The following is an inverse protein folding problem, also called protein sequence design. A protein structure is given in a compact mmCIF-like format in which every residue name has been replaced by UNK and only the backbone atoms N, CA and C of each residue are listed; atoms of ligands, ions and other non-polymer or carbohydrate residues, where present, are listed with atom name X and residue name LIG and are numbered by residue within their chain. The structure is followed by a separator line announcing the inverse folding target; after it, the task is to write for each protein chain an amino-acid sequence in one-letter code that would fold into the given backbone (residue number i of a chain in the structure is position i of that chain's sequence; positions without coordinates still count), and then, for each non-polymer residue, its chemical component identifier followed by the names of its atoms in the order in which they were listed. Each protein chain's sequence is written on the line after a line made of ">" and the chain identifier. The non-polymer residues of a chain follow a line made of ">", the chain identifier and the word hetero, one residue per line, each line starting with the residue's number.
data_IF_305532656648
#
_entry.id   IF_305532656648
#
_cell.length_a   1.000
_cell.length_b   1.000
_cell.length_c   1.000
_cell.angle_alpha   90.00
_cell.angle_beta   90.00
_cell.angle_gamma   90.00
#
_symmetry.space_group_name_H-M   'P 1'
#
loop_
_entity.id
_entity.type
_entity.pdbx_description
1 polymer ?
#
# COMPACT_ATOMS: atom_id res chain seq x y z
N UNK A 1 -12.41 -24.78 -19.73
CA UNK A 1 -13.27 -24.51 -18.38
C UNK A 1 -14.20 -24.91 -17.18
N UNK A 2 -14.63 -26.07 -17.17
CA UNK A 2 -15.24 -26.72 -15.89
C UNK A 2 -13.75 -27.18 -15.11
N UNK A 3 -12.69 -28.14 -15.58
CA UNK A 3 -11.04 -28.06 -14.93
C UNK A 3 -10.72 -26.88 -14.10
N UNK A 4 -10.65 -25.89 -15.03
CA UNK A 4 -10.08 -24.87 -14.06
C UNK A 4 -10.75 -24.22 -13.31
N UNK A 5 -12.13 -24.29 -13.15
CA UNK A 5 -13.29 -23.83 -12.25
C UNK A 5 -12.87 -24.70 -10.92
N UNK A 6 -12.97 -25.82 -11.09
CA UNK A 6 -12.99 -26.95 -10.30
C UNK A 6 -11.29 -26.66 -9.55
N UNK A 7 -9.84 -26.15 -9.78
CA UNK A 7 -8.75 -26.29 -9.19
C UNK A 7 -9.08 -24.95 -8.70
N UNK A 8 -9.35 -23.90 -9.21
CA UNK A 8 -9.86 -22.17 -8.36
C UNK A 8 -10.82 -22.73 -7.59
N UNK A 9 -11.92 -23.52 -7.15
CA UNK A 9 -12.17 -23.33 -6.11
C UNK A 9 -11.85 -24.55 -4.76
N UNK A 10 -11.01 -25.62 -5.24
CA UNK A 10 -9.76 -25.89 -4.55
C UNK A 10 -9.00 -25.28 -4.01
N UNK A 11 -8.44 -24.57 -4.46
CA UNK A 11 -7.63 -23.35 -3.73
C UNK A 11 -7.87 -22.13 -3.20
N UNK A 12 -9.31 -21.99 -3.44
CA UNK A 12 -10.10 -21.28 -2.32
C UNK A 12 -10.74 -22.12 -1.46
N UNK A 13 -10.77 -23.07 -0.86
CA UNK A 13 -11.11 -23.70 0.00
C UNK A 13 -9.96 -24.26 0.82
N UNK A 14 -8.71 -24.33 0.03
CA UNK A 14 -7.06 -24.38 0.55
C UNK A 14 -7.07 -23.61 1.28
N UNK A 15 -6.99 -22.28 0.87
CA UNK A 15 -6.81 -20.92 1.79
C UNK A 15 -7.66 -20.38 2.73
N UNK A 16 -8.86 -20.64 2.84
CA UNK A 16 -10.05 -20.85 3.98
C UNK A 16 -9.42 -21.70 5.24
N UNK A 17 -8.94 -22.62 4.90
CA UNK A 17 -8.44 -24.05 5.51
C UNK A 17 -7.32 -23.79 6.53
N UNK A 18 -6.35 -23.19 5.63
CA UNK A 18 -5.14 -22.90 5.70
C UNK A 18 -5.40 -21.41 7.04
N UNK A 19 -6.19 -20.41 6.65
CA UNK A 19 -6.43 -19.33 7.60
C UNK A 19 -7.28 -19.92 8.86
N UNK A 20 -8.35 -20.79 8.66
CA UNK A 20 -8.75 -20.92 10.04
C UNK A 20 -7.87 -22.08 10.76
N UNK A 21 -7.16 -22.76 10.34
CA UNK A 21 -5.86 -23.40 10.86
C UNK A 21 -4.90 -22.76 11.73
N UNK A 22 -4.58 -21.70 11.34
CA UNK A 22 -3.56 -21.13 11.49
C UNK A 22 -3.52 -20.14 13.05
N UNK A 23 -2.50 -20.12 13.61
CA UNK A 23 -2.31 -19.48 14.98
C UNK A 23 -2.46 -18.08 14.28
N UNK A 24 -1.80 -17.43 13.40
CA UNK A 24 -1.45 -16.14 12.87
C UNK A 24 -1.84 -15.74 11.60
N UNK A 25 -2.10 -14.86 10.85
CA UNK A 25 -1.98 -14.71 9.48
C UNK A 25 -1.27 -13.03 9.80
N UNK A 26 -0.13 -13.24 8.31
CA UNK A 26 0.86 -12.25 8.40
C UNK A 26 0.21 -11.77 6.94
N UNK A 27 0.04 -10.49 6.75
CA UNK A 27 -0.60 -9.79 5.04
C UNK A 27 0.51 -8.84 4.87
N UNK A 28 0.86 -9.43 3.82
CA UNK A 28 1.65 -8.25 2.93
C UNK A 28 1.31 -8.29 1.61
N UNK A 29 1.30 -6.83 1.72
CA UNK A 29 0.16 -6.07 0.29
C UNK A 29 0.99 -4.89 -0.12
N UNK A 30 0.93 -4.69 -1.56
CA UNK A 30 1.75 -4.01 -2.44
C UNK A 30 0.79 -3.27 -3.31
N UNK A 31 1.10 -3.04 -4.21
CA UNK A 31 0.31 -1.73 -5.59
C UNK A 31 -0.54 -2.77 -5.77
N UNK A 32 -0.37 -3.81 -6.11
CA UNK A 32 -1.71 -4.66 -6.66
C UNK A 32 -3.27 -4.92 -5.64
N UNK A 33 -3.28 -4.24 -4.73
CA UNK A 33 -4.24 -4.31 -3.67
C UNK A 33 -4.88 -3.40 -4.06
N UNK A 34 -4.27 -2.09 -3.93
CA UNK A 34 -4.85 -0.68 -4.49
C UNK A 34 -5.43 -0.79 -5.89
N UNK A 35 -4.61 -1.50 -6.48
CA UNK A 35 -5.23 -1.36 -7.88
C UNK A 35 -6.27 -2.05 -8.33
N UNK A 36 -6.37 -3.11 -7.32
CA UNK A 36 -8.07 -3.71 -7.74
C UNK A 36 -9.23 -3.14 -7.04
N UNK A 37 -9.16 -2.04 -6.01
CA UNK A 37 -9.55 -1.20 -5.47
C UNK A 37 -10.35 0.03 -6.62
N UNK A 38 -9.36 -0.20 -7.96
CA UNK A 38 -9.75 1.05 -8.99
C UNK A 38 -8.10 1.92 -8.47
N UNK A 39 -7.31 1.96 -7.53
CA UNK A 39 -6.26 3.12 -7.05
C UNK A 39 -5.52 3.07 -8.13
N UNK A 40 -5.58 3.08 -9.78
CA UNK A 40 -4.48 3.00 -10.86
C UNK A 40 -4.13 4.48 -10.82
N UNK A 41 -2.81 4.36 -11.01
CA UNK A 41 -1.77 5.78 -11.31
C UNK A 41 -1.86 5.78 -13.08
N UNK A 42 -1.99 4.80 -14.24
CA UNK A 42 -2.12 5.25 -15.28
C UNK A 42 -3.93 5.09 -15.93
N UNK A 43 -3.67 5.18 -17.66
CA UNK A 43 -4.96 5.25 -17.86
C UNK A 43 -6.22 6.09 -18.13
N UNK A 44 -7.50 5.02 -17.74
CA UNK A 44 -8.55 6.11 -17.72
C UNK A 44 -8.72 7.03 -16.47
N UNK A 45 -7.92 6.30 -15.02
CA UNK A 45 -8.23 7.05 -14.01
C UNK A 45 -7.66 8.31 -14.16
N UNK A 46 -5.91 8.04 -14.52
CA UNK A 46 -5.16 9.15 -14.83
C UNK A 46 -5.90 9.93 -15.80
N UNK A 47 -6.45 10.13 -17.04
CA UNK A 47 -6.71 10.83 -17.50
C UNK A 47 -8.13 11.66 -17.74
N UNK A 48 -9.11 10.63 -16.58
CA UNK A 48 -9.81 11.66 -15.21
C UNK A 48 -9.36 12.94 -14.68
N UNK A 49 -8.22 12.81 -14.44
CA UNK A 49 -8.00 13.76 -13.01
C UNK A 49 -6.67 14.29 -13.48
N UNK A 50 -6.10 13.86 -14.62
CA UNK A 50 -5.30 14.37 -14.73
C UNK A 50 -4.53 14.62 -16.29
N UNK A 51 -6.00 15.01 -17.23
CA UNK A 51 -5.50 15.08 -18.33
C UNK A 51 -4.87 16.75 -18.76
N UNK A 52 -5.29 17.42 -18.26
CA UNK A 52 -4.80 19.23 -17.87
C UNK A 52 -3.33 18.85 -18.09
N UNK A 53 -2.69 18.25 -17.17
CA UNK A 53 -0.81 17.76 -16.91
C UNK A 53 -0.68 17.04 -17.62
N UNK A 54 -1.35 15.95 -18.48
CA UNK A 54 -0.62 15.56 -19.65
C UNK A 54 -0.24 16.30 -20.70
N UNK A 55 -2.08 17.05 -21.42
CA UNK A 55 -1.71 18.20 -21.89
C UNK A 55 -0.28 19.07 -21.81
N UNK A 56 -0.44 19.30 -20.89
CA UNK A 56 0.78 20.54 -20.22
C UNK A 56 2.23 20.16 -20.39
N UNK A 57 2.79 19.09 -19.63
CA UNK A 57 3.55 18.54 -19.13
C UNK A 57 4.00 17.25 -19.50
N UNK A 58 3.42 16.50 -20.61
CA UNK A 58 3.74 15.27 -21.39
C UNK A 58 3.61 13.69 -20.40
N UNK A 59 3.40 13.69 -19.22
CA UNK A 59 3.38 12.57 -18.78
C UNK A 59 2.03 12.11 -18.64
N UNK A 60 1.57 10.77 -18.70
CA UNK A 60 0.38 10.22 -18.90
C UNK A 60 0.68 9.09 -17.19
N UNK A 61 1.15 9.31 -16.59
CA UNK A 61 1.44 8.28 -14.85
C UNK A 61 1.42 9.09 -13.58
N UNK A 62 0.68 8.73 -12.77
CA UNK A 62 0.98 10.01 -11.11
C UNK A 62 2.59 9.93 -10.58
N UNK A 63 2.74 8.25 -10.77
CA UNK A 63 3.99 7.70 -10.59
C UNK A 63 5.49 8.71 -10.84
N UNK A 64 5.28 8.57 -12.32
CA UNK A 64 6.09 9.64 -13.37
C UNK A 64 5.80 11.41 -13.10
N UNK A 65 5.32 11.51 -12.85
CA UNK A 65 3.97 13.18 -12.88
C UNK A 65 4.92 13.54 -11.57
N UNK A 66 5.30 12.98 -10.83
CA UNK A 66 5.89 13.36 -9.20
C UNK A 66 7.54 13.45 -9.51
N UNK A 67 7.87 13.23 -10.47
CA UNK A 67 9.59 13.24 -10.99
C UNK A 67 9.78 14.53 -12.08
N UNK A 68 8.29 14.36 -13.01
CA UNK A 68 8.57 15.25 -13.57
C UNK A 68 8.48 17.12 -12.84
N UNK A 69 6.93 16.65 -12.31
CA UNK A 69 6.76 18.29 -11.56
C UNK A 69 7.45 18.79 -10.65
N UNK A 70 8.55 18.23 -9.80
CA UNK A 70 9.57 18.41 -9.21
C UNK A 70 10.36 19.89 -10.00
N UNK A 71 10.40 19.72 -11.32
CA UNK A 71 11.36 20.31 -12.11
C UNK A 71 10.52 21.97 -11.95
N UNK A 72 9.32 22.36 -11.57
CA UNK A 72 8.23 22.87 -11.95
C UNK A 72 8.28 24.16 -10.47
N UNK A 73 7.44 24.97 -10.59
CA UNK A 73 7.65 26.08 -9.86
C UNK A 73 6.86 25.10 -8.38
N UNK A 74 7.10 25.83 -6.93
CA UNK A 74 6.44 25.05 -6.19
C UNK A 74 4.82 25.05 -6.03
N UNK A 75 4.43 26.41 -6.60
CA UNK A 75 2.76 26.25 -6.96
C UNK A 75 2.37 25.08 -7.90
N UNK A 76 3.13 25.07 -9.43
CA UNK A 76 2.90 24.11 -10.08
C UNK A 76 3.09 22.23 -9.47
N UNK A 77 4.13 21.95 -8.70
CA UNK A 77 4.34 20.77 -8.27
C UNK A 77 3.07 20.23 -6.81
N UNK A 78 2.60 21.56 -5.92
CA UNK A 78 1.84 21.42 -5.32
C UNK A 78 0.36 21.05 -5.78
N UNK A 79 0.14 21.79 -6.98
CA UNK A 79 -1.17 21.20 -7.38
C UNK A 79 -1.26 20.07 -8.21
N UNK A 80 -0.13 19.18 -8.50
CA UNK A 80 -0.10 18.03 -9.00
C UNK A 80 -0.60 17.07 -7.49
N UNK A 81 0.87 17.33 -6.73
CA UNK A 81 0.72 16.70 -5.59
C UNK A 81 -1.12 16.98 -4.52
N UNK A 82 -1.38 17.62 -4.38
CA UNK A 82 -2.56 18.21 -3.90
C UNK A 82 -3.84 17.50 -4.62
N UNK A 83 -3.54 17.49 -5.84
CA UNK A 83 -4.49 16.37 -6.60
C UNK A 83 -4.36 14.86 -6.64
N UNK A 84 -3.23 14.26 -6.49
CA UNK A 84 -2.79 13.41 -6.13
C UNK A 84 -2.87 12.50 -5.27
N UNK A 85 -2.47 13.25 -4.18
CA UNK A 85 -2.65 13.05 -2.64
C UNK A 85 -4.38 12.88 -2.52
N UNK A 86 -5.39 13.52 -2.66
CA UNK A 86 -6.78 14.48 -2.60
C UNK A 86 -7.41 12.83 -3.17
N UNK A 87 -7.30 12.88 -4.12
CA UNK A 87 -7.50 11.41 -5.13
C UNK A 87 -7.49 10.25 -4.14
N UNK A 88 -6.11 10.06 -3.76
CA UNK A 88 -5.54 8.76 -3.37
C UNK A 88 -5.76 8.45 -2.11
N UNK A 89 -5.90 9.52 -1.12
CA UNK A 89 -6.09 9.73 -0.01
C UNK A 89 -7.17 9.66 0.61
N UNK A 90 -7.78 10.71 0.46
CA UNK A 90 -8.85 11.51 1.08
C UNK A 90 -10.24 11.86 0.09
N UNK A 91 -10.41 11.04 -1.23
CA UNK A 91 -11.22 10.82 -1.86
C UNK A 91 -11.92 9.48 -1.41
N UNK A 92 -13.38 8.58 -1.48
CA UNK A 92 -13.90 7.58 -0.81
C UNK A 92 -13.38 6.69 -1.82
N UNK A 93 -13.14 5.84 -1.00
CA UNK A 93 -12.89 3.75 -1.61
C UNK A 93 -13.74 3.41 -2.57
N UNK A 94 -13.56 3.23 -3.85
CA UNK A 94 -14.49 2.81 -5.06
C UNK A 94 -14.95 1.51 -4.63
N UNK A 95 -14.56 0.20 -3.90
CA UNK A 95 -14.57 -1.07 -3.66
C UNK A 95 -14.28 -1.53 -1.97
N UNK A 96 -15.22 -2.18 -1.34
CA UNK A 96 -15.04 -3.28 -0.29
C UNK A 96 -14.04 -4.12 0.28
N UNK A 97 -13.09 -3.78 -0.60
CA UNK A 97 -11.77 -5.19 -0.89
C UNK A 97 -10.84 -5.13 0.90
N UNK A 98 -10.99 -3.97 0.84
CA UNK A 98 -10.00 -3.89 2.51
C UNK A 98 -10.98 -4.07 3.65
N UNK A 99 -12.03 -3.89 3.26
CA UNK A 99 -13.21 -4.92 4.13
C UNK A 99 -13.31 -6.05 4.57
N UNK A 100 -13.13 -6.73 3.35
CA UNK A 100 -13.28 -8.16 3.13
C UNK A 100 -12.23 -8.81 3.69
N UNK A 101 -11.16 -8.36 3.47
CA UNK A 101 -9.58 -8.65 3.52
C UNK A 101 -9.73 -8.38 5.14
N UNK A 102 -10.54 -7.38 6.09
CA UNK A 102 -10.78 -7.30 7.26
C UNK A 102 -11.30 -8.48 8.06
N UNK A 103 -12.61 -8.69 7.37
CA UNK A 103 -13.64 -9.44 7.97
C UNK A 103 -12.97 -11.02 7.78
N UNK A 104 -12.11 -11.22 6.80
CA UNK A 104 -11.15 -12.70 6.89
C UNK A 104 -10.17 -12.84 7.79
N UNK A 105 -9.94 -11.74 8.40
CA UNK A 105 -8.61 -11.92 9.29
C UNK A 105 -8.90 -11.51 11.08
N UNK A 106 -9.64 -10.48 10.71
CA UNK A 106 -10.18 -9.74 12.31
C UNK A 106 -10.48 -10.84 13.78
N UNK A 107 -10.59 -12.05 13.02
CA UNK A 107 -10.69 -13.15 14.72
C UNK A 107 -9.31 -13.78 14.86
N UNK A 108 -8.47 -13.46 14.11
CA UNK A 108 -7.29 -13.65 13.79
C UNK A 108 -6.01 -12.59 14.41
N UNK A 109 -4.90 -13.59 15.39
CA UNK A 109 -3.87 -13.04 15.31
C UNK A 109 -3.11 -12.48 14.21
N UNK A 110 -3.75 -11.23 13.94
CA UNK A 110 -2.69 -10.89 12.54
C UNK A 110 -2.02 -9.55 12.28
N UNK A 111 -0.96 -9.72 11.46
CA UNK A 111 0.29 -8.36 11.41
C UNK A 111 -0.37 -8.06 9.76
N UNK A 112 -0.20 -6.31 9.21
CA UNK A 112 -0.11 -6.08 8.57
C UNK A 112 1.06 -5.19 7.55
N UNK A 113 1.79 -5.91 6.86
CA UNK A 113 3.40 -5.11 5.92
C UNK A 113 2.66 -4.86 4.61
N UNK A 114 3.07 -3.42 4.61
CA UNK A 114 2.43 -2.58 3.76
C UNK A 114 3.55 -1.66 2.89
N UNK A 115 3.75 -1.84 1.53
CA UNK A 115 3.95 -0.76 0.54
C UNK A 115 3.99 0.46 0.43
N UNK A 116 2.16 0.58 0.69
CA UNK A 116 0.83 0.78 0.46
C UNK A 116 1.23 2.16 0.96
N UNK A 117 0.86 3.22 0.11
CA UNK A 117 0.72 4.86 1.31
C UNK A 117 -0.64 5.21 0.90
N UNK A 118 -1.93 4.55 0.66
CA UNK A 118 -2.89 5.35 0.22
C UNK A 118 -4.09 4.99 1.75
N UNK A 119 -3.48 4.42 2.94
CA UNK A 119 -3.71 5.09 4.33
C UNK A 119 -5.47 3.94 3.90
N UNK A 120 -5.41 2.95 3.02
CA UNK A 120 -6.79 2.04 2.87
C UNK A 120 -7.11 1.11 3.92
N UNK A 121 -5.89 0.37 4.41
CA UNK A 121 -5.92 -0.33 5.96
C UNK A 121 -6.85 0.28 6.82
N UNK A 122 -6.19 1.27 7.48
CA UNK A 122 -6.77 2.07 8.51
C UNK A 122 -8.05 2.47 8.31
N UNK A 123 -8.48 2.56 6.64
CA UNK A 123 -10.26 2.90 6.55
C UNK A 123 -10.87 1.89 6.64
N UNK A 124 -10.40 0.96 6.23
CA UNK A 124 -11.03 -0.18 6.52
C UNK A 124 -11.92 -0.80 7.73
N UNK A 125 -10.62 -0.30 9.42
CA UNK A 125 -10.55 -0.70 10.48
C UNK A 125 -9.84 -1.38 11.03
N UNK A 126 -8.33 -1.78 10.35
CA UNK A 126 -7.44 -2.53 10.77
C UNK A 126 -6.94 -1.90 11.66
N UNK A 127 -6.49 -2.14 12.84
CA UNK A 127 -5.65 -1.72 14.01
C UNK A 127 -4.70 -1.11 14.06
N UNK A 128 -4.47 0.10 13.85
CA UNK A 128 -2.77 0.67 13.54
C UNK A 128 -1.51 -0.05 14.19
N UNK A 129 -1.59 -0.56 15.48
CA UNK A 129 -0.89 -1.66 16.41
C UNK A 129 -0.55 -2.56 15.30
N UNK A 130 -1.61 -3.04 14.50
CA UNK A 130 -0.85 -4.29 14.02
C UNK A 130 -0.61 -4.20 12.14
N UNK A 131 -0.09 -2.41 12.31
CA UNK A 131 0.15 -2.21 11.06
C UNK A 131 1.45 -1.59 11.23
N UNK A 132 2.22 -1.78 9.56
CA UNK A 132 3.40 -1.04 9.39
C UNK A 132 3.24 -0.73 8.03
N UNK A 133 3.42 0.12 7.70
CA UNK A 133 3.38 0.92 6.30
C UNK A 133 4.58 1.92 6.01
N UNK A 134 5.85 0.92 5.70
CA UNK A 134 7.04 1.00 5.41
C UNK A 134 7.60 2.26 4.99
N UNK A 135 6.51 2.60 4.08
CA UNK A 135 6.91 3.61 2.71
C UNK A 135 6.41 5.15 2.95
N UNK A 136 5.52 5.38 4.00
CA UNK A 136 5.11 6.59 4.62
C UNK A 136 3.63 6.60 4.10
N UNK A 137 2.84 7.50 4.46
CA UNK A 137 1.64 8.20 3.86
C UNK A 137 1.36 9.39 3.21
N UNK A 138 0.36 8.85 1.95
CA UNK A 138 0.02 10.48 1.30
C UNK A 138 -0.66 11.49 2.37
N UNK A 139 -1.42 11.22 3.32
CA UNK A 139 -1.47 11.92 4.53
C UNK A 139 -0.70 12.78 5.71
N UNK A 140 0.67 12.30 5.41
CA UNK A 140 1.76 13.25 6.11
C UNK A 140 3.23 13.97 4.94
N UNK A 141 2.94 15.19 5.83
CA UNK A 141 4.35 16.07 5.24
C UNK A 141 5.42 15.27 6.33
N UNK A 142 6.59 16.20 5.88
CA UNK A 142 7.74 16.21 6.83
C UNK A 142 8.87 17.64 5.99
N UNK A 143 9.74 17.70 6.63
CA UNK A 143 10.71 19.08 6.31
C UNK A 143 11.21 18.41 5.10
N UNK A 144 11.61 19.01 3.99
CA UNK A 144 12.40 18.26 3.00
C UNK A 144 13.93 18.23 3.03
N UNK A 145 14.41 18.96 4.16
CA UNK A 145 15.64 18.82 4.36
C UNK A 145 15.49 18.53 5.80
N UNK A 146 15.31 16.88 5.75
CA UNK A 146 15.07 16.90 7.67
C UNK A 146 15.62 17.55 8.51
N UNK A 147 15.22 18.52 8.85
CA UNK A 147 15.89 19.43 10.52
C UNK A 147 15.30 18.44 11.43
N UNK A 148 14.58 17.67 11.43
CA UNK A 148 14.00 17.01 12.61
C UNK A 148 13.17 16.03 12.57
N UNK A 149 13.08 14.80 13.56
CA UNK A 149 12.36 13.52 12.91
C UNK A 149 10.77 13.18 13.33
N UNK A 150 9.73 14.16 12.76
CA UNK A 150 8.58 14.57 13.07
C UNK A 150 8.11 14.82 11.72
N UNK A 151 6.67 14.26 11.46
CA UNK A 151 5.82 14.22 10.36
C UNK A 151 4.63 14.93 10.87
N UNK A 152 3.70 15.47 9.71
CA UNK A 152 2.67 16.51 9.87
C UNK A 152 1.57 15.72 9.38
N UNK A 153 0.54 15.46 9.56
CA UNK A 153 -0.74 15.68 9.32
C UNK A 153 -1.40 16.75 8.15
N UNK A 154 -1.52 16.38 6.78
CA UNK A 154 -1.77 17.08 5.59
C UNK A 154 -3.28 17.53 5.23
N UNK A 155 -4.32 16.99 5.91
CA UNK A 155 -5.46 16.36 5.18
C UNK A 155 -6.40 18.02 5.22
N UNK A 156 -5.84 19.02 6.04
CA UNK A 156 -6.55 20.43 5.70
C UNK A 156 -6.10 20.99 5.09
N UNK A 157 -5.17 21.28 4.66
CA UNK A 157 -4.24 21.97 3.64
C UNK A 157 -3.93 21.18 2.15
N UNK A 158 -4.15 20.04 2.45
CA UNK A 158 -4.28 19.49 1.10
C UNK A 158 -6.02 19.59 0.44
N UNK A 159 -6.76 19.61 0.98
CA UNK A 159 -8.29 19.70 0.50
C UNK A 159 -8.50 21.36 0.01
N UNK A 160 -7.77 22.33 0.86
CA UNK A 160 -7.62 23.68 0.90
C UNK A 160 -6.91 24.07 -0.61
N UNK A 161 -5.65 23.05 -0.95
CA UNK A 161 -4.60 23.29 -2.11
C UNK A 161 -5.89 22.81 -3.16
N UNK A 162 -5.98 21.50 -3.19
CA UNK A 162 -7.43 20.97 -4.25
C UNK A 162 -7.90 21.58 -4.60
N UNK A 163 -9.09 22.49 -3.66
CA UNK A 163 -10.25 23.41 -4.12
C UNK A 163 -9.31 24.78 -4.48
N UNK A 164 -8.60 25.41 -3.98
CA UNK A 164 -8.08 26.65 -4.45
C UNK A 164 -7.41 26.85 -6.03
N UNK A 165 -6.82 25.03 -6.21
CA UNK A 165 -6.40 24.83 -7.83
C UNK A 165 -6.62 25.60 -8.95
N UNK A 166 -6.27 26.61 -9.65
CA UNK A 166 -6.33 27.01 -10.76
C UNK A 166 -5.34 27.14 -11.52
N UNK A 167 -5.47 26.18 -13.48
CA UNK A 167 -4.50 26.57 -14.20
C UNK A 167 -3.69 25.73 -14.14
N UNK A 168 -3.22 24.81 -12.61
CA UNK A 168 -2.40 23.80 -12.83
C UNK A 168 -1.13 24.32 -11.93
N UNK A 169 -2.45 24.82 -11.16
CA UNK A 169 -1.30 25.98 -9.86
C UNK A 169 -2.40 26.34 -8.67
N UNK A 170 -2.10 26.13 -7.47
CA UNK A 170 -2.37 27.12 -6.85
C UNK A 170 -1.45 28.44 -5.70
N UNK A 171 -2.15 28.71 -5.06
CA UNK A 171 -1.94 30.12 -4.22
C UNK A 171 -0.42 30.17 -3.59
N UNK A 172 0.49 30.72 -3.55
CA UNK A 172 1.20 30.82 -2.80
C UNK A 172 1.72 30.67 -1.44
N UNK A 173 0.46 31.39 -0.72
CA UNK A 173 0.02 31.25 0.41
C UNK A 173 0.04 29.69 1.10
N UNK A 174 -0.59 28.89 0.17
CA UNK A 174 -0.64 27.37 0.22
C UNK A 174 0.55 26.96 0.34
N UNK A 175 1.89 26.79 -0.17
CA UNK A 175 3.05 26.55 -0.57
C UNK A 175 3.34 26.10 0.82
N UNK A 176 3.63 24.50 1.65
CA UNK A 176 3.82 24.61 3.05
C UNK A 176 5.23 24.79 2.72
N UNK A 177 5.54 25.58 4.34
CA UNK A 177 6.63 25.61 4.61
C UNK A 177 6.93 24.87 6.56
N UNK A 178 7.72 24.28 6.36
CA UNK A 178 8.75 23.64 7.88
C UNK A 178 8.48 24.45 9.17
N UNK A 179 7.33 24.06 10.24
CA UNK A 179 7.37 24.91 11.15
C UNK A 179 8.55 25.22 11.98
N UNK A 180 9.78 24.40 11.93
CA UNK A 180 11.17 24.82 12.34
C UNK A 180 11.94 25.18 12.08
N UNK A 181 12.40 25.18 10.56
CA UNK A 181 13.08 25.76 10.15
C UNK A 181 12.76 26.69 8.88
N UNK A 182 11.59 26.86 8.36
CA UNK A 182 10.65 27.91 7.40
C UNK A 182 11.28 27.28 6.06
N UNK A 183 12.28 26.15 5.60
CA UNK A 183 12.31 25.34 4.29
C UNK A 183 11.25 24.48 3.76
N UNK A 184 10.96 24.54 3.05
CA UNK A 184 9.63 23.77 2.13
C UNK A 184 9.61 22.32 2.94
N UNK A 185 8.24 22.36 3.03
CA UNK A 185 7.71 20.60 3.31
C UNK A 185 7.85 19.91 2.02
N UNK A 186 7.89 18.13 2.28
CA UNK A 186 7.12 17.55 1.14
C UNK A 186 6.67 16.05 1.83
N UNK A 187 5.97 15.56 1.33
CA UNK A 187 5.51 14.03 1.59
C UNK A 187 6.65 13.50 2.34
N UNK A 188 6.14 12.60 3.39
CA UNK A 188 6.64 11.79 4.23
C UNK A 188 6.30 10.29 2.92
N UNK A 189 7.13 9.94 1.79
CA UNK A 189 6.85 9.40 1.04
C UNK A 189 8.79 9.17 0.96
N UNK A 190 8.47 7.32 0.97
CA UNK A 190 10.45 7.06 0.79
C UNK A 190 10.28 6.95 -0.52
N UNK A 191 11.40 8.09 -1.24
CA UNK A 191 12.13 8.28 -2.22
C UNK A 191 13.35 8.13 -2.37
N UNK A 192 14.10 8.57 -1.46
CA UNK A 192 15.62 8.78 -1.25
C UNK A 192 15.43 8.63 0.46
N UNK A 193 17.09 9.15 0.38
CA UNK A 193 17.28 9.05 1.96
C UNK A 193 17.37 9.83 3.12
N UNK A 194 16.16 11.02 2.76
CA UNK A 194 15.70 11.97 3.01
C UNK A 194 14.63 11.89 3.96
N UNK A 195 14.00 10.25 3.75
CA UNK A 195 12.79 9.86 4.28
C UNK A 195 12.67 9.91 6.02
N UNK A 196 11.61 10.37 6.38
CA UNK A 196 11.72 10.81 7.95
C UNK A 196 11.02 9.94 8.80
N UNK A 197 12.13 8.75 9.57
CA UNK A 197 11.44 7.77 10.12
C UNK A 197 11.16 8.44 11.63
N UNK A 198 9.80 8.80 11.89
CA UNK A 198 9.53 9.49 12.99
C UNK A 198 9.20 8.42 14.35
N UNK A 199 8.62 8.53 15.55
CA UNK A 199 8.39 7.74 16.73
C UNK A 199 7.31 6.93 16.59
N UNK A 200 6.33 7.33 15.62
CA UNK A 200 5.26 6.35 14.88
C UNK A 200 5.51 5.45 14.13
N UNK A 201 6.62 5.73 13.33
CA UNK A 201 7.40 5.04 12.27
C UNK A 201 8.06 3.62 12.81
N UNK A 202 8.63 4.02 13.85
CA UNK A 202 10.09 3.00 15.10
C UNK A 202 8.79 1.93 16.29
N UNK A 203 7.69 2.57 16.54
CA UNK A 203 6.40 1.99 16.91
C UNK A 203 6.15 0.53 16.49
N UNK A 204 5.79 1.19 14.93
CA UNK A 204 5.38 0.33 13.94
C UNK A 204 6.08 -0.82 13.55
N UNK A 205 7.86 -0.51 13.40
CA UNK A 205 8.26 -1.20 13.78
C UNK A 205 8.98 -2.15 14.23
N UNK A 206 8.98 -1.93 15.50
CA UNK A 206 9.23 -2.70 16.73
C UNK A 206 8.22 -3.89 16.57
N UNK A 207 6.81 -3.70 16.92
CA UNK A 207 5.45 -4.47 16.64
C UNK A 207 5.88 -5.11 15.68
N UNK A 208 5.78 -4.76 14.60
CA UNK A 208 5.98 -5.88 13.26
C UNK A 208 7.38 -7.12 13.47
N UNK A 209 8.67 -6.59 13.76
CA UNK A 209 9.63 -7.40 14.92
C UNK A 209 8.83 -8.38 15.80
N UNK A 210 8.66 -8.13 16.71
CA UNK A 210 7.71 -8.83 17.59
C UNK A 210 6.76 -9.55 17.06
N UNK A 211 6.54 -9.16 16.31
CA UNK A 211 5.38 -9.92 15.58
C UNK A 211 5.91 -11.37 15.21
N UNK A 212 6.52 -11.13 14.60
CA UNK A 212 7.66 -12.40 13.52
C UNK A 212 8.06 -13.04 14.28
N UNK A 213 8.95 -12.41 15.91
CA UNK A 213 9.57 -13.30 16.57
C UNK A 213 8.57 -14.26 17.38
N UNK A 214 7.13 -13.72 17.98
CA UNK A 214 5.88 -14.66 18.61
C UNK A 214 5.56 -15.41 17.54
N UNK A 215 5.92 -15.41 16.35
CA UNK A 215 5.65 -16.60 15.77
C UNK A 215 6.19 -17.64 14.98
N UNK A 216 7.33 -17.76 15.88
CA UNK A 216 8.64 -18.55 14.89
C UNK A 216 7.73 -20.27 15.06
N UNK A 217 8.21 -20.63 14.03
CA UNK A 217 7.83 -22.24 13.84
C UNK A 217 6.48 -22.42 14.37
N UNK A 218 5.47 -21.65 14.34
CA UNK A 218 4.09 -21.69 14.63
C UNK A 218 3.21 -21.63 13.56
N UNK A 219 2.02 -22.34 13.28
CA UNK A 219 1.11 -22.43 12.26
C UNK A 219 0.77 -20.91 11.81
N UNK A 220 1.87 -20.30 10.71
CA UNK A 220 1.03 -19.26 10.10
C UNK A 220 1.18 -19.11 8.88
N UNK A 221 0.02 -18.50 8.24
CA UNK A 221 -0.07 -17.80 6.90
C UNK A 221 0.65 -16.76 6.40
N UNK A 222 1.59 -16.62 5.51
CA UNK A 222 1.87 -15.57 4.73
C UNK A 222 1.36 -14.94 4.15
N UNK A 223 0.28 -14.37 3.80
CA UNK A 223 -1.00 -13.47 2.87
C UNK A 223 0.07 -12.82 2.30
N UNK A 224 0.40 -12.75 0.57
CA UNK A 224 0.99 -11.66 -0.23
C UNK A 224 -0.40 -11.70 -1.02
N UNK A 225 -0.56 -10.23 -1.18
CA UNK A 225 -1.81 -9.54 -2.01
C UNK A 225 -1.34 -8.71 -2.75
N UNK A 226 -1.10 -8.98 -4.20
CA UNK A 226 -0.24 -7.65 -5.24
C UNK A 226 0.79 -7.24 -5.21
N UNK A 227 1.80 -7.84 -4.71
CA UNK A 227 3.40 -7.66 -4.27
C UNK A 227 4.21 -8.01 -5.84
N UNK A 228 4.55 -6.65 -6.32
CA UNK A 228 5.16 -6.83 -8.11
C UNK A 228 6.63 -7.23 -7.58
N UNK A 229 6.82 -7.55 -8.99
CA UNK A 229 8.91 -7.92 -9.19
C UNK A 229 9.76 -6.20 -8.46
N UNK A 230 8.87 -5.43 -9.05
CA UNK A 230 9.54 -3.56 -8.64
C UNK A 230 10.13 -3.67 -7.44
N UNK A 231 9.70 -3.75 -6.29
CA UNK A 231 9.88 -3.93 -5.13
C UNK A 231 9.79 -5.29 -4.07
N UNK A 232 10.00 -6.54 -4.47
CA UNK A 232 10.19 -7.29 -4.08
C UNK A 232 11.08 -7.92 -2.51
N UNK A 233 11.87 -6.82 -2.22
CA UNK A 233 12.19 -6.70 -0.78
C UNK A 233 12.04 -6.85 0.27
N UNK A 234 10.92 -6.27 0.01
CA UNK A 234 10.53 -5.25 1.55
C UNK A 234 9.44 -7.21 2.29
N UNK A 235 8.53 -7.44 0.88
CA UNK A 235 7.46 -8.37 1.44
C UNK A 235 7.45 -9.76 0.61
N UNK A 236 7.91 -10.17 -0.65
CA UNK A 236 7.92 -11.38 -1.22
C UNK A 236 9.16 -12.18 -0.69
N UNK A 237 10.01 -11.64 -1.17
CA UNK A 237 11.38 -12.69 -0.94
C UNK A 237 11.41 -13.15 1.08
N UNK A 238 11.41 -11.55 1.73
CA UNK A 238 10.86 -12.32 3.48
C UNK A 238 9.78 -13.36 3.43
N UNK A 239 8.10 -13.43 2.86
CA UNK A 239 7.56 -13.85 2.89
C UNK A 239 8.23 -15.26 2.59
N UNK A 240 8.87 -15.71 1.62
CA UNK A 240 9.09 -16.90 0.72
C UNK A 240 10.43 -17.42 1.71
N UNK A 241 11.36 -16.35 2.40
CA UNK A 241 12.45 -16.59 3.11
C UNK A 241 11.51 -17.58 4.51
N UNK A 242 10.75 -16.64 5.07
CA UNK A 242 10.40 -17.43 6.64
C UNK A 242 9.50 -18.42 5.97
N UNK A 243 8.66 -18.83 4.86
CA UNK A 243 8.21 -19.68 4.64
C UNK A 243 8.85 -21.11 4.11
N UNK A 244 9.93 -21.00 4.13
CA UNK A 244 11.23 -21.90 3.88
C UNK A 244 11.38 -22.70 4.73
N UNK A 245 11.74 -21.67 5.85
CA UNK A 245 12.19 -21.70 7.15
C UNK A 245 11.18 -22.66 8.41
N UNK A 246 9.84 -22.44 8.15
CA UNK A 246 8.79 -23.06 8.99
C UNK A 246 7.94 -24.11 8.29
N UNK A 247 8.03 -25.57 8.53
CA UNK A 247 7.75 -25.92 7.85
C UNK A 247 5.89 -26.08 7.95
N UNK A 248 5.31 -25.43 8.69
CA UNK A 248 4.46 -25.32 9.71
C UNK A 248 3.57 -23.86 8.80
N UNK A 249 4.55 -23.46 8.22
CA UNK A 249 4.11 -22.01 7.32
C UNK A 249 3.23 -22.46 6.23
N UNK A 250 2.28 -21.73 5.25
CA UNK A 250 1.70 -21.59 4.31
C UNK A 250 2.04 -20.20 3.60
N UNK A 251 2.11 -19.89 2.70
CA UNK A 251 2.21 -19.16 1.89
C UNK A 251 1.25 -19.00 0.42
N UNK A 252 0.72 -17.91 0.96
CA UNK A 252 -0.19 -17.67 -0.07
C UNK A 252 -0.60 -16.36 -0.71
N UNK A 253 -0.27 -16.03 -1.95
CA UNK A 253 -0.17 -15.57 -3.62
C UNK A 253 -1.05 -15.23 -3.77
N UNK A 254 -1.77 -13.72 -3.99
CA UNK A 254 -3.17 -13.49 -4.79
C UNK A 254 -2.25 -12.10 -5.92
N UNK A 255 -2.00 -12.39 -6.73
CA UNK A 255 -1.68 -11.21 -8.01
C UNK A 255 -2.17 -11.89 -9.15
N UNK A 256 -2.68 -10.39 -9.84
CA UNK A 256 -2.56 -10.59 -11.13
C UNK A 256 -1.31 -10.58 -12.11
N UNK A 257 -1.40 -11.62 -12.62
CA UNK A 257 -0.16 -11.99 -13.84
C UNK A 257 1.19 -12.93 -13.56
N UNK A 258 1.16 -12.00 -11.85
CA UNK A 258 2.78 -12.16 -11.28
C UNK A 258 2.70 -13.10 -9.55
N UNK A 259 1.55 -14.34 -9.94
CA UNK A 259 1.19 -15.10 -8.52
C UNK A 259 2.08 -16.58 -8.84
N UNK A 260 3.30 -16.36 -7.95
CA UNK A 260 4.20 -17.62 -8.07
C UNK A 260 4.86 -17.61 -6.67
N UNK A 261 5.19 -18.67 -6.75
CA UNK A 261 6.33 -19.34 -5.53
C UNK A 261 7.10 -20.15 -6.24
N UNK A 262 8.34 -19.61 -5.43
CA UNK A 262 9.77 -20.75 -5.76
C UNK A 262 9.53 -21.94 -5.48
N UNK A 263 10.38 -22.74 -6.09
CA UNK A 263 10.56 -24.17 -6.39
C UNK A 263 10.55 -24.68 -4.37
N UNK A 264 11.53 -24.22 -3.73
CA UNK A 264 11.70 -24.60 -2.75
C UNK A 264 10.49 -24.49 -1.64
N UNK A 265 9.52 -23.53 -1.74
CA UNK A 265 8.58 -23.52 -0.63
C UNK A 265 6.95 -23.52 -1.57
N UNK A 266 7.16 -24.47 -2.63
CA UNK A 266 5.83 -24.42 -3.72
C UNK A 266 4.61 -25.86 -3.13
N UNK A 267 5.43 -26.62 -2.15
CA UNK A 267 4.37 -27.92 -1.59
C UNK A 267 3.83 -26.95 -0.49
N UNK A 268 4.58 -25.94 0.26
CA UNK A 268 3.81 -25.03 1.24
C UNK A 268 2.70 -23.66 0.25
N UNK A 269 2.59 -24.02 -0.83
CA UNK A 269 2.37 -22.59 -1.14
C UNK A 269 0.86 -22.58 -1.83
N UNK A 270 0.26 -21.77 -1.99
CA UNK A 270 -0.84 -21.46 -2.68
C UNK A 270 -1.32 -20.17 -3.71
N UNK A 271 -1.02 -20.50 -4.60
CA UNK A 271 -1.15 -18.75 -5.64
C UNK A 271 -2.49 -19.04 -6.84
N UNK A 272 -2.95 -17.83 -6.63
CA UNK A 272 -4.00 -17.63 -7.39
C UNK A 272 -3.27 -16.08 -8.49
N UNK A 273 -3.48 -16.40 -9.97
CA UNK A 273 -3.31 -15.43 -10.58
C UNK A 273 -4.75 -14.76 -10.94
N UNK A 274 -4.83 -13.58 -10.36
CA UNK A 274 -6.47 -13.69 -10.24
C UNK A 274 -6.61 -12.21 -9.53
N UNK A 275 -8.13 -11.38 -10.63
CA UNK A 275 -8.21 -10.10 -9.75
C UNK A 275 -8.55 -10.33 -8.14
N UNK A 276 -7.61 -9.75 -7.37
CA UNK A 276 -7.92 -9.45 -5.75
C UNK A 276 -9.43 -9.60 -4.89
N UNK A 277 -9.85 -8.29 -5.59
CA UNK A 277 -11.13 -7.99 -5.60
C UNK A 277 -12.71 -9.23 -5.07
N UNK A 278 -12.11 -10.12 -6.93
CA UNK A 278 -12.97 -11.37 -6.94
C UNK A 278 -12.49 -12.49 -5.64
N UNK A 279 -11.36 -12.88 -5.81
CA UNK A 279 -10.72 -14.12 -4.49
C UNK A 279 -11.03 -13.88 -3.50
N UNK A 280 -11.13 -12.21 -2.65
CA UNK A 280 -11.52 -11.89 -1.61
C UNK A 280 -13.14 -12.34 -1.81
N UNK A 281 -13.52 -11.97 -2.32
CA UNK A 281 -15.14 -12.39 -2.55
C UNK A 281 -15.34 -13.53 -2.26
N UNK A 282 -14.76 -14.83 -2.84
CA UNK A 282 -14.90 -15.79 -2.79
C UNK A 282 -14.47 -16.49 -1.61
N UNK A 283 -13.56 -16.03 -1.04
CA UNK A 283 -13.10 -16.40 0.17
C UNK A 283 -13.69 -15.99 1.36
N UNK A 284 -15.28 -15.40 0.99
CA UNK A 284 -16.34 -15.18 1.86
C UNK A 284 -17.46 -15.95 1.96
N UNK A 285 -17.43 -16.40 0.78
CA UNK A 285 -19.00 -17.58 0.74
C UNK A 285 -18.20 -19.07 1.03
#
# INVERSE_FOLDING_TARGET
>A
MLFEKEHYQEKIDKIKKAIEDADAVFIGAGAGLSTAIGFTYSGERFDKYFSDFKEKYGFDNMYFGGFIMAQYSPEELWAFWARNIYINRYMPIPKDTYQKLFELVKDKDYFVLTTNVDHCFQRAGFDKKRLFYTQGDYGLFQCSEPCHQQTYDNEEIIKKMYEAEKDMKIPTELVPKCPVCGKPMTMNLRSDDTFVQDEGWYVAYNQYEDFIRRHEGMKIVYLELGVGYNTPVIIKYPFWKWTAQNENATYVCINLGEADAPTEIKKQSICIDGDINTVLEDLQK
#
